data_IF_028426891628
#
_entry.id   IF_028426891628
#
_cell.length_a   1.000
_cell.length_b   1.000
_cell.length_c   1.000
_cell.angle_alpha   90.00
_cell.angle_beta   90.00
_cell.angle_gamma   90.00
#
_symmetry.space_group_name_H-M   'P 1'
#
loop_
_entity.id
_entity.type
_entity.pdbx_description
1 polymer ?
#
# COMPACT_ATOMS: atom_id res chain seq x y z
N UNK A 1 5.16 6.19 -7.68
CA UNK A 1 6.33 6.78 -7.32
C UNK A 1 7.31 6.93 -8.32
N UNK A 2 8.67 7.71 -8.66
CA UNK A 2 9.71 7.63 -9.62
C UNK A 2 10.83 6.86 -8.98
N UNK A 3 11.42 6.04 -9.37
CA UNK A 3 12.63 5.25 -9.22
C UNK A 3 13.99 5.91 -9.65
N UNK A 4 14.63 5.87 -8.62
CA UNK A 4 16.22 6.71 -8.80
C UNK A 4 16.88 5.36 -8.21
N UNK A 5 17.74 4.80 -9.64
CA UNK A 5 18.69 3.52 -9.48
C UNK A 5 19.82 3.52 -8.79
N UNK A 6 20.17 3.42 -7.83
CA UNK A 6 21.91 2.97 -7.59
C UNK A 6 22.43 1.65 -7.98
N UNK A 7 22.91 1.71 -8.53
CA UNK A 7 23.47 0.42 -9.11
C UNK A 7 25.01 -0.57 -8.28
N UNK A 8 24.75 -1.38 -8.11
CA UNK A 8 25.70 -1.91 -6.74
C UNK A 8 26.24 -1.54 -5.74
N UNK A 9 25.34 -1.44 -5.10
CA UNK A 9 25.33 -0.52 -4.54
C UNK A 9 24.13 -0.77 -2.79
N UNK A 10 24.50 -0.80 -1.52
CA UNK A 10 23.18 -1.07 -0.56
C UNK A 10 23.10 -0.27 0.37
N UNK A 11 22.12 -0.43 1.15
CA UNK A 11 22.27 0.06 2.88
C UNK A 11 21.38 -1.15 3.29
N UNK A 12 22.09 -1.53 4.75
CA UNK A 12 21.68 -2.75 5.73
C UNK A 12 20.33 -2.00 6.37
N UNK A 13 19.98 -3.20 6.10
CA UNK A 13 18.29 -3.04 7.54
C UNK A 13 17.00 -3.33 6.60
N UNK A 14 16.90 -3.80 5.15
CA UNK A 14 15.91 -4.14 4.45
C UNK A 14 15.09 -5.18 5.15
N UNK A 15 13.81 -5.06 4.59
CA UNK A 15 12.87 -6.21 5.53
C UNK A 15 12.57 -6.86 4.10
N UNK A 16 12.88 -8.58 4.40
CA UNK A 16 13.14 -9.58 3.00
C UNK A 16 11.70 -9.27 2.79
N UNK A 17 10.96 -9.52 1.85
CA UNK A 17 9.24 -9.74 1.14
C UNK A 17 9.44 -11.45 0.25
N UNK A 18 9.36 -11.93 0.96
CA UNK A 18 9.40 -13.44 0.52
C UNK A 18 8.46 -13.94 -0.59
N UNK A 19 7.75 -13.33 -0.98
CA UNK A 19 6.25 -13.81 -1.65
C UNK A 19 6.71 -13.05 -2.95
N UNK A 20 7.80 -12.10 -3.16
CA UNK A 20 8.24 -11.28 -4.28
C UNK A 20 9.32 -12.08 -4.91
N UNK A 21 8.89 -12.06 -6.59
CA UNK A 21 10.00 -12.97 -7.56
C UNK A 21 10.26 -12.36 -8.50
N UNK A 22 10.04 -11.04 -8.80
CA UNK A 22 10.09 -10.01 -9.77
C UNK A 22 10.48 -8.61 -9.54
N UNK A 23 11.66 -7.94 -9.39
CA UNK A 23 11.95 -6.40 -9.38
C UNK A 23 10.81 -5.71 -9.84
N UNK A 24 9.53 -5.77 -10.47
CA UNK A 24 8.22 -4.83 -11.16
C UNK A 24 7.28 -4.94 -9.90
N UNK A 25 7.54 -6.78 -9.08
CA UNK A 25 6.28 -6.48 -8.33
C UNK A 25 6.99 -6.17 -6.92
N UNK A 26 8.58 -6.34 -6.82
CA UNK A 26 9.10 -5.62 -5.79
C UNK A 26 8.45 -3.99 -5.62
N UNK A 27 9.03 -3.31 -6.96
CA UNK A 27 8.18 -1.87 -6.64
C UNK A 27 6.90 -1.58 -6.69
N UNK A 28 6.11 -2.41 -7.16
CA UNK A 28 4.56 -2.08 -7.09
C UNK A 28 4.48 -2.63 -5.30
N UNK A 29 4.81 -3.40 -4.60
CA UNK A 29 4.63 -3.73 -3.17
C UNK A 29 4.89 -2.31 -2.29
N UNK A 30 6.79 -2.15 -2.57
CA UNK A 30 7.00 -0.90 -2.13
C UNK A 30 5.83 0.49 -2.42
N UNK A 31 5.89 0.69 -3.51
CA UNK A 31 4.68 1.72 -3.68
C UNK A 31 3.34 1.91 -3.37
N UNK A 32 3.36 0.08 -3.31
CA UNK A 32 1.45 0.28 -2.40
C UNK A 32 1.78 -0.02 -0.71
N UNK A 33 2.88 -0.12 -0.49
CA UNK A 33 3.43 -0.22 1.31
C UNK A 33 3.45 1.11 1.85
N UNK A 34 2.43 1.94 2.64
CA UNK A 34 2.77 3.08 3.59
C UNK A 34 4.02 2.57 4.69
N UNK A 35 4.87 3.54 4.45
CA UNK A 35 6.37 3.95 4.73
C UNK A 35 7.02 3.59 3.99
N UNK A 36 7.23 2.20 2.71
CA UNK A 36 7.86 2.41 1.96
C UNK A 36 8.30 3.24 1.35
N UNK A 37 9.94 3.44 1.16
CA UNK A 37 10.90 4.32 0.54
C UNK A 37 11.89 4.09 0.28
N UNK A 38 12.72 2.43 -0.06
CA UNK A 38 12.95 2.54 -1.27
C UNK A 38 13.00 0.63 -1.34
N UNK A 39 13.57 0.48 -2.12
CA UNK A 39 13.73 -1.42 -2.04
C UNK A 39 15.29 -1.74 -2.63
N UNK A 40 15.96 -2.70 -2.55
CA UNK A 40 17.01 -3.46 -2.93
C UNK A 40 15.95 -4.60 -3.61
N UNK A 41 16.81 -5.18 -4.74
CA UNK A 41 16.98 -5.84 -5.67
C UNK A 41 17.87 -6.58 -5.99
N UNK A 42 18.24 -8.40 -5.55
CA UNK A 42 18.97 -9.34 -5.38
C UNK A 42 18.91 -10.14 -6.60
N UNK A 43 19.06 -10.00 -7.47
CA UNK A 43 18.13 -11.05 -8.81
C UNK A 43 18.90 -12.23 -8.54
N UNK A 44 20.39 -12.70 -8.13
CA UNK A 44 20.91 -13.63 -8.21
C UNK A 44 21.09 -14.55 -6.74
N UNK A 45 19.98 -13.73 -5.84
CA UNK A 45 19.50 -14.68 -4.88
C UNK A 45 18.59 -15.83 -5.07
N UNK A 46 18.63 -16.92 -3.84
CA UNK A 46 17.05 -17.85 -3.83
C UNK A 46 15.46 -17.04 -4.41
N UNK A 47 14.94 -17.48 -5.18
CA UNK A 47 13.82 -17.29 -5.20
C UNK A 47 13.10 -16.75 -3.77
N UNK A 48 12.34 -15.87 -3.52
CA UNK A 48 11.77 -15.39 -2.01
C UNK A 48 12.88 -14.73 -1.48
N UNK A 49 14.21 -14.60 -1.81
CA UNK A 49 15.20 -13.43 -0.91
C UNK A 49 15.90 -12.74 -2.16
N UNK A 50 14.97 -12.08 -3.05
CA UNK A 50 15.42 -11.46 -3.91
C UNK A 50 14.82 -9.61 -3.54
N UNK A 51 13.54 -9.38 -2.79
CA UNK A 51 13.22 -8.26 -2.64
C UNK A 51 13.47 -7.82 -1.46
N UNK A 52 13.95 -6.70 -1.05
CA UNK A 52 14.00 -5.90 0.41
C UNK A 52 13.26 -4.78 -0.18
N UNK A 53 13.27 -4.60 1.66
CA UNK A 53 11.75 -3.04 1.54
C UNK A 53 12.60 -2.32 2.61
N UNK A 54 12.71 -0.92 2.28
CA UNK A 54 13.16 -0.03 3.07
C UNK A 54 12.33 0.90 3.92
N UNK A 55 12.37 1.55 4.61
CA UNK A 55 11.45 2.77 5.14
C UNK A 55 12.10 4.32 5.78
N UNK A 56 13.62 3.82 4.56
CA UNK A 56 14.64 4.96 4.34
C UNK A 56 15.03 5.58 2.92
N UNK A 57 14.76 6.64 2.88
CA UNK A 57 14.81 7.16 1.63
C UNK A 57 16.48 7.67 1.55
N UNK A 58 17.79 6.96 2.08
CA UNK A 58 18.78 7.31 2.71
C UNK A 58 19.64 6.56 1.25
N UNK A 59 20.30 7.81 0.62
CA UNK A 59 21.33 7.11 -0.39
C UNK A 59 22.17 6.12 0.14
N UNK A 60 21.95 4.99 -0.48
CA UNK A 60 22.91 4.05 -0.35
C UNK A 60 24.74 4.44 -0.57
N UNK A 61 25.27 4.20 0.18
CA UNK A 61 27.30 4.19 0.19
C UNK A 61 28.19 3.03 0.11
N UNK A 62 27.30 1.87 0.57
CA UNK A 62 28.00 0.85 0.57
C UNK A 62 28.33 0.13 -0.70
N UNK A 63 29.08 -0.08 -1.41
CA UNK A 63 29.44 -1.18 -2.54
C UNK A 63 29.08 -2.44 -2.65
N UNK A 64 28.44 -3.11 -3.05
CA UNK A 64 27.84 -4.18 -2.90
C UNK A 64 26.95 -4.92 -4.34
N UNK A 65 27.95 -5.96 -5.20
CA UNK A 65 28.08 -6.26 -6.67
C UNK A 65 26.84 -7.14 -6.31
N UNK A 66 26.34 -6.96 -7.88
CA UNK A 66 24.63 -7.58 -8.53
C UNK A 66 23.82 -7.42 -6.94
N UNK A 67 23.79 -5.97 -6.39
CA UNK A 67 22.88 -5.55 -5.76
C UNK A 67 22.18 -4.13 -6.16
N UNK A 68 21.15 -4.06 -6.74
CA UNK A 68 20.60 -2.99 -6.96
C UNK A 68 20.26 -2.46 -6.00
N UNK A 69 20.06 -0.86 -4.95
CA UNK A 69 18.86 -0.23 -4.71
C UNK A 69 18.03 1.12 -5.62
N UNK A 70 17.05 0.82 -5.30
CA UNK A 70 16.12 2.01 -5.44
C UNK A 70 15.13 2.97 -4.77
N UNK A 71 15.65 4.43 -4.54
CA UNK A 71 15.07 5.11 -3.99
C UNK A 71 13.74 5.37 -4.90
N UNK A 72 12.36 5.13 -4.18
CA UNK A 72 10.60 5.88 -4.20
C UNK A 72 10.75 7.36 -4.34
N UNK A 73 11.28 8.25 -5.30
CA UNK A 73 10.98 9.51 -5.02
C UNK A 73 9.64 9.79 -5.71
N UNK A 74 8.95 10.77 -5.04
CA UNK A 74 7.21 11.10 -5.53
C UNK A 74 6.25 10.06 -5.14
N UNK A 75 6.90 8.80 -4.08
CA UNK A 75 5.68 8.59 -3.21
C UNK A 75 5.33 10.13 -2.45
N UNK A 76 4.73 10.66 -3.04
CA UNK A 76 3.91 11.33 -1.87
C UNK A 76 3.90 10.13 -0.62
N UNK A 77 4.53 10.34 0.57
CA UNK A 77 4.25 9.77 1.70
C UNK A 77 2.53 9.84 2.01
N UNK A 78 2.28 8.41 2.18
CA UNK A 78 1.07 8.18 2.57
C UNK A 78 1.32 8.95 4.12
N UNK A 79 1.51 10.28 4.19
CA UNK A 79 1.07 10.78 5.50
C UNK A 79 -0.90 10.69 5.55
N UNK A 80 -0.89 10.23 6.38
CA UNK A 80 -1.95 10.21 7.73
C UNK A 80 -2.49 11.36 6.93
N UNK A 81 -3.56 11.35 5.74
CA UNK A 81 -4.29 12.44 5.60
C UNK A 81 -4.86 13.27 6.25
N UNK A 82 -4.54 14.69 5.92
CA UNK A 82 -5.10 15.60 7.22
C UNK A 82 -6.81 15.47 6.98
N UNK A 83 -7.30 14.96 8.41
CA UNK A 83 -8.36 14.88 8.00
C UNK A 83 -9.27 13.94 8.40
N UNK A 84 -8.43 12.84 8.62
CA UNK A 84 -9.19 11.16 8.43
C UNK A 84 -8.49 10.66 9.74
N UNK A 85 -8.61 9.92 10.52
CA UNK A 85 -8.69 8.98 11.39
C UNK A 85 -9.68 7.61 10.83
N UNK A 86 -8.95 6.55 10.91
CA UNK A 86 -10.05 5.18 10.25
C UNK A 86 -10.00 4.40 11.56
N UNK A 87 -11.71 4.26 11.98
CA UNK A 87 -12.25 3.22 12.88
C UNK A 87 -12.54 1.95 12.10
N UNK A 88 -12.04 1.07 12.23
CA UNK A 88 -12.05 -0.51 11.32
C UNK A 88 -13.15 -1.49 12.35
N UNK A 89 -13.87 -2.23 11.69
CA UNK A 89 -15.22 -2.81 11.89
C UNK A 89 -14.82 -4.21 11.01
N UNK A 90 -14.10 -5.15 11.38
CA UNK A 90 -13.72 -5.93 10.89
C UNK A 90 -15.13 -7.32 10.25
N UNK A 91 -15.33 -8.23 9.71
CA UNK A 91 -16.42 -9.14 9.10
C UNK A 91 -17.62 -7.93 8.82
N UNK A 92 -17.60 -6.86 8.89
CA UNK A 92 -18.64 -5.80 9.18
C UNK A 92 -18.76 -5.07 7.66
N UNK A 93 -20.14 -5.07 6.97
CA UNK A 93 -20.50 -4.04 6.26
C UNK A 93 -21.87 -3.34 6.27
N UNK A 94 -21.84 -2.48 5.09
CA UNK A 94 -22.89 -1.54 4.73
C UNK A 94 -23.14 -1.65 3.82
N UNK A 95 -24.96 -1.82 3.26
CA UNK A 95 -25.29 -1.57 1.98
C UNK A 95 -25.20 -0.19 1.37
N UNK A 96 -25.31 0.32 0.29
CA UNK A 96 -25.44 1.38 -0.59
C UNK A 96 -23.98 2.23 -1.29
N UNK A 97 -23.03 1.24 -0.78
CA UNK A 97 -21.38 1.56 -1.30
C UNK A 97 -21.43 2.03 -2.55
N UNK A 98 -20.72 2.99 -3.03
CA UNK A 98 -20.17 2.96 -4.51
C UNK A 98 -18.79 2.74 -4.88
N UNK A 99 -19.30 1.66 -5.88
CA UNK A 99 -17.58 0.63 -6.33
C UNK A 99 -16.72 2.17 -7.13
N UNK A 100 -15.35 1.51 -6.90
CA UNK A 100 -14.21 2.47 -7.11
C UNK A 100 -13.35 1.28 -7.68
N UNK A 101 -13.54 1.36 -9.59
CA UNK A 101 -13.03 0.34 -9.98
C UNK A 101 -11.49 0.34 -10.12
N UNK A 102 -11.05 1.69 -10.21
CA UNK A 102 -9.49 1.76 -10.56
C UNK A 102 -8.18 2.09 -9.44
N UNK A 103 -10.06 1.63 -7.85
CA UNK A 103 -8.72 1.50 -6.76
C UNK A 103 -8.52 -0.39 -6.71
N UNK A 104 -7.30 -0.75 -6.61
CA UNK A 104 -7.01 -2.00 -6.45
C UNK A 104 -6.31 -2.46 -4.80
N UNK A 105 -6.20 -1.15 -4.19
CA UNK A 105 -5.43 -1.38 -2.99
C UNK A 105 -6.00 -1.10 -1.80
N UNK A 106 -6.49 -1.16 -0.23
CA UNK A 106 -7.03 -0.77 0.91
C UNK A 106 -5.85 0.92 1.12
N UNK A 107 -4.87 0.82 1.41
CA UNK A 107 -4.36 2.34 1.27
C UNK A 107 -4.68 3.48 -0.08
N UNK A 108 -4.57 3.05 -1.22
CA UNK A 108 -5.51 3.71 -1.91
C UNK A 108 -6.93 4.03 -2.17
N UNK A 109 -8.00 2.94 -1.49
CA UNK A 109 -9.38 3.37 -1.12
C UNK A 109 -9.92 4.34 0.03
N UNK A 110 -8.52 4.37 0.89
CA UNK A 110 -8.54 4.98 2.33
C UNK A 110 -8.29 6.68 1.65
N UNK A 111 -7.30 6.74 0.66
CA UNK A 111 -6.82 8.07 0.49
C UNK A 111 -7.97 8.61 -0.62
N UNK A 112 -8.32 7.72 -1.66
CA UNK A 112 -9.71 8.25 -2.27
C UNK A 112 -10.70 9.08 -1.33
N UNK A 113 -11.23 8.07 -0.51
CA UNK A 113 -12.09 8.66 0.32
C UNK A 113 -11.74 9.71 1.11
N UNK A 114 -10.58 10.27 1.50
CA UNK A 114 -10.16 10.56 2.43
C UNK A 114 -9.62 12.17 1.78
N UNK A 115 -9.42 12.12 0.30
CA UNK A 115 -9.38 13.32 -0.38
C UNK A 115 -10.97 13.32 -1.23
N UNK A 116 -11.72 13.29 -1.14
CA UNK A 116 -12.80 12.55 -1.91
C UNK A 116 -14.08 13.71 -0.57
N UNK A 117 -14.78 14.82 -1.46
CA UNK A 117 -15.71 15.74 -0.35
C UNK A 117 -16.51 14.69 -0.06
N UNK A 118 -17.21 15.31 1.35
CA UNK A 118 -18.36 13.86 1.37
C UNK A 118 -18.12 12.45 1.96
N UNK A 119 -17.69 11.70 1.18
CA UNK A 119 -16.60 10.25 1.81
C UNK A 119 -16.42 10.60 3.12
N UNK A 120 -17.74 9.37 4.15
CA UNK A 120 -17.28 9.18 5.38
C UNK A 120 -16.48 7.36 5.44
N UNK A 121 -17.19 6.86 4.59
CA UNK A 121 -16.23 5.74 4.92
C UNK A 121 -16.00 4.85 3.94
N UNK A 122 -15.55 3.79 3.36
CA UNK A 122 -15.14 2.59 3.00
C UNK A 122 -15.92 1.35 3.10
N UNK A 123 -15.52 0.23 2.44
CA UNK A 123 -15.56 -1.39 2.70
C UNK A 123 -14.21 -1.57 1.82
N UNK A 124 -13.42 -2.56 2.13
CA UNK A 124 -12.60 -3.14 1.54
C UNK A 124 -13.19 -4.50 1.13
N UNK A 125 -13.07 -5.10 -0.07
CA UNK A 125 -13.27 -6.46 -0.29
C UNK A 125 -12.14 -7.07 -0.88
N UNK A 126 -11.19 -7.88 -0.67
CA UNK A 126 -9.52 -8.34 -0.78
C UNK A 126 -10.20 -9.36 -1.71
N UNK A 127 -10.85 -10.03 -1.54
CA UNK A 127 -11.45 -11.48 -2.04
C UNK A 127 -12.31 -11.18 -3.64
N UNK A 128 -12.70 -9.87 -4.08
CA UNK A 128 -13.71 -9.59 -4.88
C UNK A 128 -12.24 -9.51 -6.02
N UNK A 129 -13.13 -9.27 -7.58
CA UNK A 129 -12.06 -9.28 -8.28
C UNK A 129 -11.58 -7.99 -8.84
N UNK A 130 -10.08 -7.89 -9.13
CA UNK A 130 -9.76 -6.60 -9.37
C UNK A 130 -10.89 -5.55 -9.83
N UNK A 131 -11.02 -4.22 -9.25
CA UNK A 131 -11.75 -3.70 -9.29
C UNK A 131 -13.47 -3.40 -8.85
N UNK A 132 -13.49 -4.35 -7.95
CA UNK A 132 -14.58 -4.23 -7.14
C UNK A 132 -13.86 -4.67 -5.71
N UNK A 133 -12.94 -4.28 -4.86
CA UNK A 133 -12.55 -4.60 -4.06
C UNK A 133 -13.00 -3.37 -3.17
N UNK A 134 -12.82 -1.76 -3.74
CA UNK A 134 -13.28 -0.75 -2.75
C UNK A 134 -14.70 -0.20 -3.38
N UNK A 135 -15.21 -0.12 -2.19
CA UNK A 135 -16.31 0.95 -2.24
C UNK A 135 -16.59 2.07 -1.08
N UNK A 136 -16.77 3.29 -1.56
CA UNK A 136 -16.86 4.55 -0.64
C UNK A 136 -18.14 4.95 -0.52
N UNK A 137 -18.41 5.56 0.81
CA UNK A 137 -19.39 5.67 1.25
C UNK A 137 -19.76 7.18 2.13
N UNK A 138 -21.02 7.64 1.71
CA UNK A 138 -21.15 9.16 2.39
C UNK A 138 -21.66 9.14 3.82
N UNK A 139 -22.06 8.55 4.57
CA UNK A 139 -22.47 8.09 5.07
C UNK A 139 -21.35 7.30 6.39
N UNK A 140 -21.28 7.99 7.74
CA UNK A 140 -20.29 7.46 8.76
C UNK A 140 -21.05 6.99 10.03
N UNK A 141 -22.16 5.95 9.35
CA UNK A 141 -22.94 5.09 9.86
C UNK A 141 -21.96 3.88 10.60
N UNK A 142 -22.28 3.17 11.95
CA UNK A 142 -21.79 2.35 12.46
C UNK A 142 -22.47 0.90 11.47
N UNK A 143 -21.81 0.20 11.15
CA UNK A 143 -22.32 -1.11 10.21
C UNK A 143 -22.36 -2.22 11.44
N UNK A 144 -24.04 -3.06 10.89
CA UNK A 144 -24.46 -3.30 12.22
C UNK A 144 -24.45 -4.88 11.04
N UNK A 145 -23.88 -5.09 9.66
CA UNK A 145 -24.67 -6.45 9.19
C UNK A 145 -23.21 -7.17 9.17
N UNK A 146 -22.93 -8.73 9.57
CA UNK A 146 -22.17 -9.40 9.35
C UNK A 146 -21.98 -9.96 8.07
N UNK A 147 -20.56 -9.15 7.45
CA UNK A 147 -20.26 -9.90 6.10
C UNK A 147 -18.73 -10.78 6.50
N UNK A 148 -18.15 -12.08 5.84
CA UNK A 148 -17.01 -12.40 6.34
C UNK A 148 -16.13 -11.74 4.90
N UNK A 149 -15.09 -11.26 5.68
CA UNK A 149 -14.39 -11.05 4.44
C UNK A 149 -14.30 -9.79 4.01
N UNK A 150 -15.18 -8.62 4.41
CA UNK A 150 -15.50 -7.65 4.42
C UNK A 150 -15.37 -6.42 5.48
N UNK A 151 -14.52 -5.77 5.23
CA UNK A 151 -13.87 -4.65 6.28
C UNK A 151 -14.67 -3.21 6.15
N UNK A 152 -15.30 -2.80 6.73
CA UNK A 152 -15.79 -1.50 6.49
C UNK A 152 -14.89 -0.04 7.21
N UNK A 153 -14.52 1.03 6.96
CA UNK A 153 -13.79 1.75 7.82
C UNK A 153 -14.32 2.75 7.95
N UNK A 154 -14.68 3.79 9.22
CA UNK A 154 -15.05 5.09 9.10
C UNK A 154 -13.96 6.05 9.52
N UNK A 155 -14.08 7.17 8.69
CA UNK A 155 -13.21 8.61 8.45
C UNK A 155 -13.93 9.59 9.64
N UNK A 156 -12.79 9.73 10.46
CA UNK A 156 -13.12 10.70 11.38
C UNK A 156 -11.70 12.10 11.56
N UNK A 157 -12.05 12.93 11.44
CA UNK A 157 -11.46 14.22 11.32
C UNK A 157 -12.02 15.26 11.35
#
# INVERSE_FOLDING_TARGET
CSWTTYTNLQLFGGMVQSSVTSLPACQNLCASTPGCQAIEWVPNNGVGSQCFTFTSSAVPTISASGINHYICSGTTAVTSTPGCSWTTYTNLQMFGGVVQPSVTSLPACQNLCASTPGCQAIEWVPNNGVGSQCFTFTSSAVPTISASGINHYICSG
#
